data_IF_791605202923
#
_entry.id   IF_791605202923
#
_cell.length_a   1.000
_cell.length_b   1.000
_cell.length_c   1.000
_cell.angle_alpha   90.00
_cell.angle_beta   90.00
_cell.angle_gamma   90.00
#
_symmetry.space_group_name_H-M   'P 1'
#
loop_
_entity.id
_entity.type
_entity.pdbx_description
1 polymer ?
#
# COMPACT_ATOMS: atom_id res chain seq x y z
N UNK A 1 -10.62 -7.16 4.72
CA UNK A 1 -9.77 -8.05 5.50
C UNK A 1 -9.63 -9.16 5.59
N UNK A 2 -8.55 -9.99 5.88
CA UNK A 2 -8.02 -11.12 6.46
C UNK A 2 -8.08 -11.69 7.78
N UNK A 3 -8.79 -13.06 7.98
CA UNK A 3 -8.96 -13.08 9.69
C UNK A 3 -9.06 -14.79 9.56
N UNK A 4 -8.93 -15.01 11.11
CA UNK A 4 -9.33 -16.97 11.43
C UNK A 4 -7.64 -17.21 10.90
N UNK A 5 -6.42 -16.89 11.18
CA UNK A 5 -5.41 -17.70 11.11
C UNK A 5 -4.50 -16.98 12.10
N UNK A 6 -2.98 -17.53 12.35
CA UNK A 6 -2.45 -16.24 13.41
C UNK A 6 -1.87 -15.21 12.02
N UNK A 7 -1.29 -14.24 12.96
CA UNK A 7 -0.48 -12.80 12.17
C UNK A 7 0.39 -13.29 11.04
N UNK A 8 1.40 -13.88 11.33
CA UNK A 8 2.07 -14.56 10.21
C UNK A 8 1.07 -14.91 9.24
N UNK A 9 0.68 -15.47 9.27
CA UNK A 9 0.04 -16.95 8.23
C UNK A 9 -1.19 -15.60 7.36
N UNK A 10 -1.81 -14.94 7.96
CA UNK A 10 -2.87 -13.79 7.54
C UNK A 10 -1.72 -12.56 6.46
N UNK A 11 -0.63 -12.53 7.30
CA UNK A 11 0.31 -11.16 6.49
C UNK A 11 0.56 -11.94 4.89
N UNK A 12 1.16 -13.25 5.06
CA UNK A 12 1.96 -14.15 3.79
C UNK A 12 0.54 -13.74 3.04
N UNK A 13 -1.39 -14.61 3.15
CA UNK A 13 -2.23 -14.28 3.09
C UNK A 13 -2.18 -12.85 2.30
N UNK A 14 -1.65 -11.96 2.86
CA UNK A 14 -1.99 -10.46 2.45
C UNK A 14 -1.20 -9.81 1.56
N UNK A 15 -0.14 -10.48 1.41
CA UNK A 15 1.01 -10.24 0.23
C UNK A 15 0.58 -10.84 -0.84
N UNK A 16 -0.17 -12.21 -0.97
CA UNK A 16 0.21 -12.95 -1.78
C UNK A 16 -1.08 -12.69 -2.63
N UNK A 17 -2.68 -12.13 -2.00
CA UNK A 17 -3.35 -11.93 -2.36
C UNK A 17 -3.20 -10.57 -2.94
N UNK A 18 -2.71 -9.47 -2.49
CA UNK A 18 -2.36 -8.10 -2.83
C UNK A 18 -1.45 -7.89 -4.29
N UNK A 19 -0.29 -8.78 -4.53
CA UNK A 19 0.12 -8.71 -5.94
C UNK A 19 -0.78 -9.83 -6.95
N UNK A 20 -1.79 -10.64 -6.13
CA UNK A 20 -2.70 -10.77 -7.31
C UNK A 20 -3.37 -9.90 -8.23
N UNK A 21 -4.21 -9.00 -7.32
CA UNK A 21 -5.62 -8.06 -7.17
C UNK A 21 -4.62 -6.99 -8.07
N UNK A 22 -3.27 -6.82 -7.70
CA UNK A 22 -2.10 -5.81 -8.70
C UNK A 22 -1.80 -5.90 -9.83
N UNK A 23 -1.82 -7.04 -10.49
CA UNK A 23 -1.83 -7.77 -11.78
C UNK A 23 -3.06 -7.90 -12.36
N UNK A 24 -4.32 -7.03 -11.96
CA UNK A 24 -5.47 -7.66 -12.47
C UNK A 24 -6.18 -5.97 -13.36
N UNK A 25 -6.61 -5.96 -13.85
CA UNK A 25 -6.56 -4.79 -14.44
C UNK A 25 -7.91 -4.28 -13.69
N UNK A 26 -8.51 -4.95 -13.19
CA UNK A 26 -9.82 -4.56 -12.98
C UNK A 26 -9.53 -3.34 -11.56
N UNK A 27 -8.69 -3.39 -10.97
CA UNK A 27 -8.10 -3.15 -9.84
C UNK A 27 -7.50 -1.53 -10.07
N UNK A 28 -7.74 -0.15 -9.97
CA UNK A 28 -6.80 1.21 -9.92
C UNK A 28 -5.72 0.78 -8.86
N UNK A 29 -6.18 0.27 -7.51
CA UNK A 29 -5.44 0.46 -6.37
C UNK A 29 -5.73 -0.36 -5.63
N UNK A 30 -4.14 -0.91 -4.97
CA UNK A 30 -4.30 -2.55 -3.64
C UNK A 30 -3.20 -1.99 -2.97
N UNK A 31 -3.70 -1.24 -1.37
CA UNK A 31 -2.85 -1.28 -0.47
C UNK A 31 -2.68 -2.15 0.68
N UNK A 32 -1.48 -2.56 1.46
CA UNK A 32 -1.86 -3.84 2.28
C UNK A 32 -0.95 -3.18 3.45
N UNK A 33 -0.21 -1.80 3.37
CA UNK A 33 0.45 -1.81 4.64
C UNK A 33 2.19 -2.25 4.10
N UNK A 34 2.48 -3.17 2.90
CA UNK A 34 3.46 -3.44 2.43
C UNK A 34 4.33 -2.00 2.03
N UNK A 35 5.56 -1.81 2.26
CA UNK A 35 6.24 -0.77 2.25
C UNK A 35 7.27 -1.36 0.51
N UNK A 36 6.87 -0.84 -0.60
CA UNK A 36 7.08 -1.18 -1.74
C UNK A 36 8.29 0.08 -2.28
N UNK A 37 9.59 -0.37 -2.50
CA UNK A 37 10.80 0.45 -3.20
C UNK A 37 9.80 0.80 -4.75
N UNK A 38 9.48 0.06 -5.44
CA UNK A 38 8.46 0.84 -6.75
C UNK A 38 7.14 1.42 -6.30
N UNK A 39 6.60 1.44 -5.15
CA UNK A 39 5.44 2.39 -4.50
C UNK A 39 5.77 3.77 -4.88
N UNK A 40 7.14 4.59 -4.69
CA UNK A 40 7.63 5.40 -5.05
C UNK A 40 6.67 6.35 -6.02
N UNK A 41 6.11 7.47 -6.04
CA UNK A 41 5.11 8.39 -6.50
C UNK A 41 6.44 9.03 -7.98
N UNK A 42 7.14 8.34 -8.56
CA UNK A 42 8.22 8.54 -9.53
C UNK A 42 7.42 9.92 -10.20
N UNK A 43 6.25 10.39 -10.79
CA UNK A 43 5.75 11.00 -11.26
C UNK A 43 6.21 12.54 -10.27
N UNK A 44 6.16 12.43 -9.01
CA UNK A 44 6.02 13.27 -7.94
C UNK A 44 7.80 13.90 -7.79
N UNK A 45 8.99 12.87 -8.04
CA UNK A 45 10.63 13.42 -8.29
C UNK A 45 10.71 14.49 -9.15
N UNK A 46 10.15 15.14 -9.83
CA UNK A 46 10.85 16.78 -10.60
C UNK A 46 10.16 18.16 -9.47
N UNK A 47 9.50 17.63 -8.58
CA UNK A 47 8.33 17.99 -7.68
C UNK A 47 8.74 18.02 -6.61
N UNK A 48 9.25 17.16 -6.21
CA UNK A 48 9.87 16.87 -4.53
C UNK A 48 9.96 17.54 -3.89
N UNK A 49 10.91 18.98 -3.85
CA UNK A 49 11.44 19.98 -3.13
C UNK A 49 10.21 21.33 -3.09
N UNK A 50 9.36 21.49 -4.04
CA UNK A 50 8.08 22.09 -4.13
C UNK A 50 7.10 21.55 -2.94
N UNK A 51 7.33 19.92 -3.06
CA UNK A 51 5.73 19.56 -1.78
C UNK A 51 6.45 19.13 -0.65
N UNK A 52 7.57 19.05 -0.51
CA UNK A 52 8.27 18.80 1.06
C UNK A 52 8.64 20.54 1.50
N UNK A 53 8.31 20.13 3.19
CA UNK A 53 8.50 21.11 3.77
C UNK A 53 10.15 21.37 4.34
N UNK A 54 11.00 20.71 3.87
CA UNK A 54 12.67 21.28 3.88
C UNK A 54 13.17 22.57 3.18
N UNK A 55 12.41 23.30 2.15
CA UNK A 55 12.91 24.55 1.57
C UNK A 55 12.07 25.34 2.72
N UNK A 56 11.15 25.39 3.70
CA UNK A 56 10.67 26.08 4.29
C UNK A 56 11.35 26.06 5.96
N UNK A 57 11.89 24.93 6.25
CA UNK A 57 13.09 24.65 7.01
C UNK A 57 14.45 25.22 7.30
N UNK A 58 14.89 25.00 6.02
CA UNK A 58 16.28 24.75 5.91
C UNK A 58 16.95 25.54 4.06
N UNK A 59 17.72 26.20 4.18
CA UNK A 59 18.30 26.72 2.91
C UNK A 59 19.21 25.70 2.25
N UNK A 60 18.61 25.46 0.68
CA UNK A 60 19.57 24.99 -0.15
C UNK A 60 21.04 25.13 -0.49
N UNK A 61 22.10 25.42 0.44
CA UNK A 61 22.93 25.40 0.39
C UNK A 61 24.37 24.64 0.21
N UNK A 62 25.10 24.82 0.25
CA UNK A 62 26.91 23.92 0.20
C UNK A 62 26.86 23.31 1.62
N UNK A 63 26.55 23.86 2.93
CA UNK A 63 26.19 23.47 4.27
C UNK A 63 25.09 22.48 4.59
N UNK A 64 23.95 22.58 3.72
CA UNK A 64 23.08 21.40 3.52
C UNK A 64 23.01 20.57 3.06
N UNK A 65 23.75 20.51 1.56
CA UNK A 65 24.40 19.51 1.03
C UNK A 65 25.17 18.52 1.34
N UNK A 66 26.05 19.22 1.91
CA UNK A 66 27.12 18.48 2.70
C UNK A 66 27.13 17.44 3.55
N UNK A 67 25.46 17.95 4.48
CA UNK A 67 25.21 17.23 6.10
C UNK A 67 24.05 15.69 4.85
N UNK A 68 23.38 16.19 4.31
CA UNK A 68 22.77 15.34 3.52
C UNK A 68 23.83 14.32 2.81
N UNK A 69 24.24 14.86 2.01
CA UNK A 69 25.09 13.64 0.91
C UNK A 69 26.01 12.60 2.26
N UNK A 70 26.82 13.54 3.44
CA UNK A 70 27.26 12.68 4.72
C UNK A 70 26.59 11.61 5.30
N UNK A 71 25.26 11.96 5.06
CA UNK A 71 24.14 10.86 5.35
C UNK A 71 23.97 9.62 4.74
N UNK A 72 23.86 9.89 3.26
CA UNK A 72 23.83 9.37 2.08
C UNK A 72 25.13 8.00 1.99
N UNK A 73 26.23 8.69 2.50
CA UNK A 73 27.14 7.81 2.59
C UNK A 73 27.00 6.92 3.84
N UNK A 74 26.70 7.52 4.67
CA UNK A 74 26.27 6.41 5.86
C UNK A 74 25.47 5.13 5.93
N UNK A 75 24.52 6.06 4.81
CA UNK A 75 23.30 4.88 4.72
C UNK A 75 23.76 3.54 3.70
N UNK A 76 24.53 4.15 2.71
CA UNK A 76 25.11 3.06 1.72
C UNK A 76 26.17 2.24 2.44
N UNK A 77 26.65 2.52 3.62
CA UNK A 77 27.36 1.13 4.51
C UNK A 77 26.56 0.59 5.52
N UNK A 78 24.75 0.80 5.08
CA UNK A 78 24.34 0.02 5.80
C UNK A 78 23.45 -1.36 5.17
N UNK A 79 23.28 -2.12 5.82
CA UNK A 79 23.02 -3.08 5.14
C UNK A 79 21.73 -2.88 4.67
N UNK A 80 21.22 -1.85 4.28
CA UNK A 80 19.78 -1.66 3.24
C UNK A 80 20.38 -1.07 2.29
N UNK A 81 21.46 -0.39 2.11
CA UNK A 81 21.87 0.13 0.80
C UNK A 81 21.77 -0.11 -0.58
N UNK A 82 21.36 -1.54 -0.70
CA UNK A 82 20.80 -1.91 -2.03
C UNK A 82 19.02 -1.90 -1.87
N UNK A 83 18.36 -1.47 -1.30
CA UNK A 83 16.80 -0.51 -1.47
C UNK A 83 16.96 1.13 -2.32
N UNK A 84 18.50 1.48 -1.61
CA UNK A 84 18.65 2.92 -1.41
C UNK A 84 19.00 3.47 -3.37
N UNK A 85 20.77 2.64 -2.99
CA UNK A 85 21.27 3.07 -4.57
C UNK A 85 20.66 3.44 -5.76
N UNK A 86 19.44 2.50 -5.97
CA UNK A 86 18.40 2.88 -7.36
C UNK A 86 18.34 4.49 -7.09
N UNK A 87 17.46 5.04 -6.31
CA UNK A 87 16.82 6.46 -5.62
C UNK A 87 18.02 7.57 -5.67
N UNK A 88 19.14 7.07 -5.14
CA UNK A 88 20.25 7.71 -4.80
C UNK A 88 20.95 8.65 -5.89
N UNK A 89 20.83 7.99 -7.23
CA UNK A 89 21.05 8.58 -8.00
C UNK A 89 20.29 9.75 -8.92
N UNK A 90 18.94 9.30 -8.67
CA UNK A 90 17.83 10.51 -9.03
C UNK A 90 17.65 11.37 -7.80
N UNK A 91 17.65 10.76 -6.36
CA UNK A 91 17.18 11.89 -5.70
C UNK A 91 18.04 11.60 -4.56
N UNK A 92 19.74 12.42 -4.75
CA UNK A 92 20.47 12.31 -3.25
C UNK A 92 20.33 12.80 -2.08
N UNK A 93 19.11 13.92 -1.93
CA UNK A 93 18.48 13.49 -0.55
C UNK A 93 17.58 12.91 -0.01
N UNK A 94 17.42 12.13 -0.79
CA UNK A 94 15.80 11.28 -1.04
C UNK A 94 14.99 12.15 -0.20
N UNK A 95 14.31 12.97 -1.23
CA UNK A 95 13.31 14.19 -0.69
C UNK A 95 12.03 13.49 -0.80
N UNK A 96 11.79 12.95 -2.54
CA UNK A 96 10.70 11.99 -2.48
C UNK A 96 10.45 10.95 -1.00
N UNK A 97 11.06 10.21 -0.72
CA UNK A 97 10.86 9.69 0.68
C UNK A 97 10.53 10.06 1.54
N UNK A 98 11.38 11.52 2.06
CA UNK A 98 10.92 12.18 3.88
C UNK A 98 9.54 12.77 2.66
N UNK A 99 9.09 12.87 1.84
CA UNK A 99 8.15 13.56 1.42
C UNK A 99 6.62 12.43 1.31
N UNK A 100 7.16 11.46 1.11
CA UNK A 100 6.09 10.50 1.33
C UNK A 100 6.09 9.88 2.86
N UNK A 101 7.37 9.86 3.66
CA UNK A 101 7.15 9.61 4.96
C UNK A 101 6.55 10.34 5.91
N UNK A 102 6.20 11.61 5.54
CA UNK A 102 5.36 13.24 6.18
C UNK A 102 3.93 12.94 5.61
N UNK A 103 3.95 12.41 4.39
CA UNK A 103 2.26 12.21 4.18
C UNK A 103 1.73 10.93 5.12
N UNK A 104 2.73 10.04 5.14
CA UNK A 104 2.18 8.67 5.44
C UNK A 104 1.40 9.25 7.39
N UNK A 105 0.03 9.52 7.65
CA UNK A 105 -0.52 9.86 8.54
C UNK A 105 -0.56 9.38 9.92
N UNK A 106 -0.53 10.06 11.09
CA UNK A 106 -1.05 9.35 12.39
C UNK A 106 -1.75 8.19 12.64
N UNK A 107 -2.43 8.46 11.46
CA UNK A 107 -3.66 7.30 11.55
C UNK A 107 -4.16 6.28 10.43
N UNK A 108 -2.57 5.70 10.45
CA UNK A 108 -2.15 4.62 9.66
C UNK A 108 -2.49 3.30 10.72
N UNK A 109 -3.42 2.41 9.91
CA UNK A 109 -3.23 0.85 11.06
C UNK A 109 -1.85 0.35 11.44
N UNK A 110 -2.12 -0.43 12.56
CA UNK A 110 -0.66 -0.68 12.85
C UNK A 110 0.07 -1.79 12.52
N UNK A 111 1.51 -2.09 12.09
CA UNK A 111 2.09 -2.71 11.35
C UNK A 111 2.84 -4.20 11.63
N UNK A 112 2.19 -5.23 11.30
CA UNK A 112 2.70 -6.45 11.65
C UNK A 112 3.25 -7.24 10.25
N UNK A 113 4.59 -7.67 10.51
CA UNK A 113 4.41 -8.36 9.53
C UNK A 113 4.65 -8.13 8.12
N UNK A 114 5.14 -6.28 8.02
CA UNK A 114 5.08 -6.05 7.59
C UNK A 114 3.57 -5.08 6.24
N UNK A 115 2.74 -5.42 6.86
CA UNK A 115 1.52 -5.56 6.36
C UNK A 115 0.65 -4.68 7.57
N UNK A 116 -0.60 -4.30 6.87
CA UNK A 116 -1.79 -3.33 8.35
C UNK A 116 -2.41 -4.16 8.83
N UNK A 117 -2.55 -4.06 10.26
CA UNK A 117 -3.55 -5.40 10.71
C UNK A 117 -4.31 -4.24 11.59
N UNK A 118 -5.73 -4.56 12.13
CA UNK A 118 -6.17 -4.11 12.98
C UNK A 118 -5.67 -3.86 14.47
N UNK A 119 -6.22 -3.08 15.27
CA UNK A 119 -5.94 -2.34 16.64
C UNK A 119 -5.40 -3.81 17.65
N UNK A 120 -6.41 -5.32 17.55
CA UNK A 120 -5.65 -6.40 17.95
C UNK A 120 -5.24 -7.10 17.56
N UNK A 121 -4.63 -7.18 16.34
CA UNK A 121 -3.83 -7.59 15.41
C UNK A 121 -4.16 -9.30 15.10
N UNK A 122 -6.02 -9.14 14.78
CA UNK A 122 -6.17 -10.63 14.28
C UNK A 122 -6.84 -10.03 12.89
N UNK A 123 -6.92 -9.36 12.54
CA UNK A 123 -7.27 -9.17 10.89
C UNK A 123 -6.46 -8.03 10.13
N UNK A 124 -5.82 -8.94 9.62
CA UNK A 124 -4.77 -8.07 8.15
C UNK A 124 -5.86 -7.26 7.20
N UNK A 125 -5.65 -5.51 7.15
CA UNK A 125 -6.17 -5.03 6.33
C UNK A 125 -5.93 -4.69 5.02
N UNK A 126 -6.63 -4.28 4.05
CA UNK A 126 -6.12 -4.04 2.97
C UNK A 126 -7.23 -3.00 2.10
N UNK A 127 -6.57 -2.39 1.52
CA UNK A 127 -7.22 -1.53 0.84
C UNK A 127 -7.02 -1.39 -0.43
N UNK A 128 -8.77 -2.01 -1.21
CA UNK A 128 -9.06 -2.13 -2.72
C UNK A 128 -9.75 -0.49 -3.10
N UNK A 129 -9.82 -0.39 -4.48
CA UNK A 129 -9.97 0.22 -5.09
C UNK A 129 -9.90 -0.02 -6.80
N UNK A 130 -11.18 -0.25 -6.82
CA UNK A 130 -12.12 -0.72 -8.42
C UNK A 130 -11.54 0.50 -9.60
N UNK A 131 -11.41 0.01 -10.68
CA UNK A 131 -11.34 1.06 -11.85
C UNK A 131 -13.12 1.68 -12.36
N UNK A 132 -13.65 0.52 -12.26
CA UNK A 132 -16.16 0.55 -12.27
C UNK A 132 -15.86 2.19 -11.77
N UNK A 133 -17.02 2.91 -12.15
CA UNK A 133 -17.37 3.87 -11.33
C UNK A 133 -18.38 3.03 -10.31
N UNK A 134 -18.13 3.80 -9.38
CA UNK A 134 -18.52 3.27 -7.80
C UNK A 134 -19.83 3.06 -7.79
N UNK A 135 -20.96 3.58 -8.67
CA UNK A 135 -22.36 3.20 -8.76
C UNK A 135 -23.04 2.30 -9.65
N UNK A 136 -21.91 1.60 -10.69
CA UNK A 136 -22.40 1.06 -11.43
C UNK A 136 -22.41 -0.82 -10.91
N UNK A 137 -23.08 -1.12 -10.45
CA UNK A 137 -23.27 -2.55 -9.44
C UNK A 137 -22.79 -3.62 -9.99
N UNK A 138 -23.22 -3.81 -11.69
CA UNK A 138 -22.46 -4.88 -12.25
C UNK A 138 -20.96 -5.15 -12.16
N UNK A 139 -20.17 -4.20 -12.32
CA UNK A 139 -19.27 -3.58 -12.56
C UNK A 139 -18.29 -4.01 -11.25
N UNK A 140 -18.99 -3.64 -9.98
CA UNK A 140 -18.63 -3.92 -8.96
C UNK A 140 -18.82 -5.15 -8.22
N UNK A 141 -19.87 -6.15 -9.03
CA UNK A 141 -19.94 -7.33 -8.66
C UNK A 141 -18.88 -8.13 -8.98
N UNK A 142 -18.66 -8.14 -10.76
CA UNK A 142 -17.63 -8.13 -11.26
C UNK A 142 -16.35 -8.54 -10.60
N UNK A 143 -15.97 -6.75 -9.83
CA UNK A 143 -14.83 -6.91 -9.51
C UNK A 143 -14.79 -7.37 -7.98
N UNK A 144 -15.61 -7.44 -7.01
CA UNK A 144 -16.08 -9.11 -5.76
C UNK A 144 -15.76 -10.51 -6.48
N UNK A 145 -16.45 -10.88 -7.42
CA UNK A 145 -15.84 -11.74 -8.32
C UNK A 145 -14.53 -12.61 -8.38
N UNK A 146 -13.55 -11.78 -8.93
CA UNK A 146 -12.61 -11.06 -9.03
C UNK A 146 -11.76 -11.33 -7.41
N UNK A 147 -12.04 -10.90 -6.79
CA UNK A 147 -11.42 -10.92 -5.59
C UNK A 147 -11.84 -11.72 -4.72
N UNK A 148 -13.06 -12.95 -4.74
CA UNK A 148 -12.93 -13.95 -4.32
C UNK A 148 -12.26 -14.86 -4.86
N UNK A 149 -12.30 -15.08 -6.04
CA UNK A 149 -10.90 -15.75 -6.85
C UNK A 149 -9.64 -16.12 -6.45
N UNK A 150 -9.08 -14.58 -6.63
CA UNK A 150 -7.78 -14.38 -6.35
C UNK A 150 -7.00 -15.07 -4.58
N UNK A 151 -8.62 -14.53 -3.99
CA UNK A 151 -8.45 -15.14 -2.64
C UNK A 151 -8.27 -16.57 -2.71
N UNK A 152 -9.08 -17.26 -2.97
CA UNK A 152 -9.28 -18.62 -3.25
C UNK A 152 -8.28 -19.05 -3.12
N UNK A 153 -7.32 -18.13 -4.49
CA UNK A 153 -6.03 -19.05 -5.18
C UNK A 153 -4.75 -18.14 -4.39
N UNK A 154 -4.81 -17.39 -3.23
CA UNK A 154 -3.98 -16.65 -1.97
C UNK A 154 -3.92 -17.60 -1.09
N UNK A 155 -4.71 -17.60 -0.41
CA UNK A 155 -4.94 -18.21 0.87
C UNK A 155 -3.88 -19.49 1.08
N UNK A 156 -2.97 -19.32 2.34
CA UNK A 156 -2.32 -19.99 2.44
C UNK A 156 -2.63 -20.86 3.84
N UNK A 157 -3.91 -20.94 4.01
CA UNK A 157 -4.38 -21.73 4.87
C UNK A 157 -6.27 -21.73 4.69
N UNK A 158 -6.87 -23.18 4.57
CA UNK A 158 -8.29 -22.93 4.67
C UNK A 158 -9.35 -22.54 5.93
N UNK A 159 -8.56 -22.05 7.20
CA UNK A 159 -8.50 -21.58 8.35
C UNK A 159 -9.18 -19.40 7.78
N UNK A 160 -8.26 -19.12 7.02
CA UNK A 160 -8.16 -17.56 6.18
C UNK A 160 -9.19 -17.45 5.74
N UNK A 161 -9.77 -16.47 6.56
CA UNK A 161 -11.43 -15.62 5.64
C UNK A 161 -11.02 -14.33 5.32
N UNK A 162 -12.09 -14.20 4.46
CA UNK A 162 -12.22 -12.98 4.01
C UNK A 162 -13.06 -12.29 3.94
N UNK A 163 -13.23 -10.66 4.69
CA UNK A 163 -14.23 -10.18 4.83
C UNK A 163 -13.85 -8.67 3.70
N UNK A 164 -14.77 -8.75 3.40
CA UNK A 164 -15.02 -7.50 2.26
C UNK A 164 -15.91 -6.28 2.90
N UNK A 165 -15.71 -5.04 3.02
CA UNK A 165 -16.55 -3.79 3.41
C UNK A 165 -16.71 -2.95 2.16
N UNK A 166 -17.14 -1.69 2.35
CA UNK A 166 -17.32 -0.64 1.78
C UNK A 166 -18.07 -0.26 0.80
N UNK A 167 -18.60 0.90 0.32
CA UNK A 167 -19.60 1.09 -0.59
C UNK A 167 -19.87 0.25 -1.75
N UNK A 168 -18.79 0.09 -2.26
CA UNK A 168 -18.88 -1.20 -3.53
C UNK A 168 -19.28 -2.50 -3.03
N UNK A 169 -18.65 -2.72 -1.82
CA UNK A 169 -19.64 -4.67 -1.42
C UNK A 169 -20.74 -4.08 -0.73
N UNK A 170 -21.18 -3.10 -0.08
CA UNK A 170 -23.05 -2.98 -0.07
C UNK A 170 -23.76 -2.93 -1.13
N UNK A 171 -23.58 -2.23 -2.16
CA UNK A 171 -23.95 -1.85 -3.38
C UNK A 171 -24.14 -3.55 -3.85
N UNK A 172 -23.19 -4.25 -4.23
CA UNK A 172 -23.62 -5.79 -4.85
C UNK A 172 -24.53 -6.74 -4.01
N UNK A 173 -24.30 -6.33 -2.78
CA UNK A 173 -25.10 -6.92 -1.63
C UNK A 173 -26.55 -6.61 -1.54
N UNK A 174 -27.01 -5.50 -2.03
CA UNK A 174 -28.55 -4.69 -2.41
C UNK A 174 -28.96 -5.36 -3.43
N UNK A 175 -28.16 -5.46 -4.52
CA UNK A 175 -28.84 -5.85 -5.48
C UNK A 175 -29.11 -7.28 -5.91
N UNK A 176 -28.36 -8.19 -5.01
CA UNK A 176 -28.40 -9.95 -5.02
C UNK A 176 -30.00 -10.22 -4.03
N UNK A 177 -30.05 -9.24 -3.30
CA UNK A 177 -31.23 -9.32 -2.27
C UNK A 177 -32.86 -8.63 -3.49
N UNK A 178 -32.52 -7.75 -4.23
CA UNK A 178 -33.66 -6.87 -4.72
C UNK A 178 -33.73 -8.29 -6.16
N UNK A 179 -32.73 -9.04 -6.96
CA UNK A 179 -32.91 -10.10 -7.86
C UNK A 179 -33.69 -11.46 -7.32
N UNK A 180 -33.55 -11.30 -6.07
CA UNK A 180 -33.78 -12.57 -5.31
C UNK A 180 -35.21 -12.68 -4.94
N UNK A 181 -36.11 -11.63 -5.28
CA UNK A 181 -37.47 -11.35 -4.83
C UNK A 181 -38.22 -11.25 -6.04
#
# INVERSE_FOLDING_TARGET
GLTGAAPETLAESSVALADRLRADPEFQLVANGETRADALPENLLPYRYLLSATLDHSRFDAPFLARELQRRVRDLASPGAGLLEPWLRRDPTLELLNLVQAWQQPTEPERRHDVWFDGRGTTALMLVQTRGEGFNSESQQAAIGVLHKAFADARTMPSVQLIVTGPGAFSALMQEKTQSE
#
